data_IF_241946743255
#
_entry.id   IF_241946743255
#
_cell.length_a   1.000
_cell.length_b   1.000
_cell.length_c   1.000
_cell.angle_alpha   90.00
_cell.angle_beta   90.00
_cell.angle_gamma   90.00
#
_symmetry.space_group_name_H-M   'P 1'
#
loop_
_entity.id
_entity.type
_entity.pdbx_description
1 polymer ?
#
# COMPACT_ATOMS: atom_id res chain seq x y z
N UNK A 1 10.99 -2.45 0.86
CA UNK A 1 10.20 -1.83 0.91
C UNK A 1 11.43 -0.07 0.17
N UNK A 2 12.03 -0.23 -0.66
CA UNK A 2 12.81 0.57 -1.28
C UNK A 2 11.98 1.19 -2.31
N UNK A 3 10.76 2.10 -2.25
CA UNK A 3 10.57 2.71 -2.95
C UNK A 3 11.07 2.82 -4.24
N UNK A 4 10.49 2.64 -5.21
CA UNK A 4 11.41 2.49 -6.55
C UNK A 4 11.97 3.44 -7.08
N UNK A 5 13.34 2.82 -7.23
CA UNK A 5 14.56 3.41 -7.19
C UNK A 5 14.90 4.38 -8.10
N UNK A 6 14.64 6.01 -7.68
CA UNK A 6 15.32 6.83 -8.80
C UNK A 6 16.43 7.93 -7.57
N UNK A 7 16.92 7.66 -7.80
CA UNK A 7 17.80 8.56 -6.95
C UNK A 7 17.55 10.25 -6.88
N UNK A 8 17.47 11.23 -5.78
CA UNK A 8 17.61 12.10 -5.71
C UNK A 8 18.38 13.80 -6.57
N UNK A 9 17.50 13.30 -8.14
CA UNK A 9 17.69 14.64 -8.73
C UNK A 9 16.95 15.46 -8.31
N UNK A 10 16.97 17.31 -7.99
CA UNK A 10 16.34 18.43 -7.47
C UNK A 10 15.41 18.26 -8.50
N UNK A 11 14.06 17.53 -7.51
CA UNK A 11 13.12 17.83 -8.14
C UNK A 11 12.11 18.82 -7.13
N UNK A 12 12.31 19.85 -8.15
CA UNK A 12 11.08 21.02 -7.38
C UNK A 12 9.75 20.70 -6.93
N UNK A 13 9.12 19.14 -6.88
CA UNK A 13 8.21 18.95 -6.45
C UNK A 13 8.76 18.15 -5.73
N UNK A 14 7.51 18.10 -4.39
CA UNK A 14 7.63 17.31 -3.33
C UNK A 14 7.53 16.03 -3.50
N UNK A 15 7.86 14.97 -2.88
CA UNK A 15 7.46 13.39 -2.88
C UNK A 15 6.22 13.21 -2.86
N UNK A 16 6.04 12.18 -4.24
CA UNK A 16 4.16 11.85 -3.90
C UNK A 16 4.01 10.56 -3.35
N UNK A 17 5.19 9.98 -3.12
CA UNK A 17 5.14 8.37 -2.48
C UNK A 17 4.67 7.43 -3.46
N UNK A 18 4.74 7.33 -4.89
CA UNK A 18 3.83 6.99 -6.10
C UNK A 18 5.15 7.25 -6.84
N UNK A 19 5.34 6.17 -7.77
CA UNK A 19 6.11 5.98 -9.05
C UNK A 19 4.88 6.08 -10.15
N UNK A 20 3.65 5.98 -10.04
CA UNK A 20 2.37 5.58 -11.16
C UNK A 20 2.31 4.60 -11.86
N UNK A 21 3.54 3.60 -11.41
CA UNK A 21 3.41 2.47 -12.36
C UNK A 21 2.35 1.45 -11.43
N UNK A 22 1.76 -0.10 -12.22
CA UNK A 22 1.53 -0.61 -12.01
C UNK A 22 1.50 -2.00 -11.45
N UNK A 23 1.08 -2.64 -10.54
CA UNK A 23 1.78 -3.53 -9.70
C UNK A 23 0.67 -5.00 -9.52
N UNK A 24 1.26 -5.99 -9.23
CA UNK A 24 0.03 -7.43 -8.54
C UNK A 24 1.21 -7.58 -7.77
N UNK A 25 1.04 -7.03 -6.21
CA UNK A 25 1.71 -7.53 -5.00
C UNK A 25 1.21 -8.91 -4.55
N UNK A 26 0.36 -9.64 -5.32
CA UNK A 26 -0.76 -10.66 -4.51
C UNK A 26 -1.53 -10.72 -3.30
N UNK A 27 -2.71 -9.34 -3.60
CA UNK A 27 -3.39 -9.33 -2.53
C UNK A 27 -4.48 -10.48 -2.53
N UNK A 28 -4.91 -11.33 -1.10
CA UNK A 28 -5.43 -12.05 -1.26
C UNK A 28 -6.88 -11.40 -1.40
N UNK A 29 -8.00 -12.22 -1.79
CA UNK A 29 -9.21 -12.08 -2.00
C UNK A 29 -9.68 -11.92 -0.63
N UNK A 30 -11.06 -10.57 -0.83
CA UNK A 30 -11.94 -9.84 -0.03
C UNK A 30 -13.24 -10.81 0.29
N UNK A 31 -12.99 -11.77 1.15
CA UNK A 31 -14.86 -12.65 0.82
C UNK A 31 -15.96 -11.83 1.62
N UNK A 32 -15.66 -10.40 2.19
CA UNK A 32 -16.50 -10.31 2.81
C UNK A 32 -17.11 -8.68 2.14
N UNK A 33 -16.62 -8.79 0.91
CA UNK A 33 -17.05 -7.56 -0.16
C UNK A 33 -18.46 -8.35 -0.31
N UNK A 34 -19.99 -7.41 -0.32
CA UNK A 34 -20.83 -7.90 -0.41
C UNK A 34 -21.19 -8.60 -1.88
N UNK A 35 -22.08 -9.50 -1.85
CA UNK A 35 -22.38 -9.97 -3.37
C UNK A 35 -20.84 -11.19 -3.61
N UNK A 36 -19.91 -11.22 -3.04
CA UNK A 36 -18.72 -11.56 -3.71
C UNK A 36 -18.49 -11.81 -4.85
N UNK A 37 -17.69 -10.09 -5.64
CA UNK A 37 -17.67 -10.06 -6.78
C UNK A 37 -16.62 -10.93 -7.52
N UNK A 38 -16.71 -11.47 -8.83
CA UNK A 38 -15.46 -12.06 -9.20
C UNK A 38 -14.46 -11.13 -9.27
N UNK A 39 -13.20 -12.08 -9.44
CA UNK A 39 -12.31 -11.43 -9.07
C UNK A 39 -11.75 -10.58 -10.07
N UNK A 40 -10.95 -8.99 -9.10
CA UNK A 40 -10.74 -8.19 -10.17
C UNK A 40 -9.55 -8.00 -10.96
N UNK A 41 -9.75 -7.89 -12.52
CA UNK A 41 -8.25 -8.41 -13.36
C UNK A 41 -7.51 -7.09 -13.30
N UNK A 42 -7.85 -6.11 -12.06
CA UNK A 42 -7.10 -4.50 -12.57
C UNK A 42 -7.21 -3.89 -13.80
N UNK A 43 -5.40 -3.53 -13.80
CA UNK A 43 -5.75 -3.35 -15.44
C UNK A 43 -6.04 -3.86 -16.69
N UNK A 44 -5.71 -4.98 -16.53
CA UNK A 44 -5.75 -6.25 -17.49
C UNK A 44 -7.12 -6.35 -17.98
N UNK A 45 -8.44 -6.28 -17.03
CA UNK A 45 -9.37 -6.28 -17.38
C UNK A 45 -10.25 -4.64 -18.15
N UNK A 46 -9.09 -4.04 -18.39
CA UNK A 46 -9.52 -3.23 -19.41
C UNK A 46 -9.71 -3.37 -20.67
N UNK A 47 -10.36 -2.96 -21.86
CA UNK A 47 -10.56 -3.90 -23.32
C UNK A 47 -9.47 -3.68 -24.22
N UNK A 48 -9.38 -2.17 -23.97
CA UNK A 48 -8.07 -1.43 -24.62
C UNK A 48 -7.02 -1.60 -24.42
N UNK A 49 -6.73 -2.41 -23.25
CA UNK A 49 -5.55 -2.98 -23.12
C UNK A 49 -5.31 -4.19 -23.25
N UNK A 50 -6.65 -5.04 -23.11
CA UNK A 50 -6.43 -6.39 -23.50
C UNK A 50 -6.19 -6.80 -24.94
N UNK A 51 -6.74 -5.87 -25.47
CA UNK A 51 -6.57 -5.87 -26.80
C UNK A 51 -4.98 -5.79 -27.32
N UNK A 52 -4.59 -4.51 -26.75
CA UNK A 52 -3.33 -4.33 -27.10
C UNK A 52 -1.97 -5.51 -26.79
N UNK A 53 -2.38 -6.01 -25.53
CA UNK A 53 -1.46 -7.41 -24.80
C UNK A 53 -2.32 -8.57 -24.45
N UNK A 54 -2.34 -9.35 -25.76
CA UNK A 54 -3.56 -10.30 -25.04
C UNK A 54 -2.45 -11.62 -24.69
N UNK A 55 -1.26 -11.62 -24.07
CA UNK A 55 -0.93 -12.48 -23.45
C UNK A 55 -1.13 -12.60 -21.92
N UNK A 56 -1.62 -11.03 -21.30
CA UNK A 56 -2.59 -11.33 -20.25
C UNK A 56 -1.61 -10.82 -19.15
N UNK A 57 -0.23 -10.00 -19.73
CA UNK A 57 0.67 -9.64 -18.75
C UNK A 57 0.38 -7.92 -17.71
N UNK A 58 -1.18 -7.68 -17.62
CA UNK A 58 -1.38 -6.42 -16.94
C UNK A 58 -2.51 -7.28 -16.22
N UNK A 59 -2.95 -8.39 -16.13
CA UNK A 59 -3.84 -9.06 -15.54
C UNK A 59 -3.19 -9.11 -13.99
N UNK A 60 -4.68 -8.72 -13.14
CA UNK A 60 -3.77 -8.76 -11.58
C UNK A 60 -3.75 -7.23 -11.24
N UNK A 61 -3.30 -6.57 -12.11
CA UNK A 61 -1.78 -5.47 -11.72
C UNK A 61 -2.62 -4.08 -11.59
N UNK A 62 -2.86 -3.72 -10.25
CA UNK A 62 -3.47 -2.31 -9.88
C UNK A 62 -2.28 -1.22 -9.96
N UNK A 63 -2.92 -0.19 -10.21
CA UNK A 63 -1.78 1.05 -10.30
C UNK A 63 -1.04 1.38 -8.47
N UNK A 64 0.07 1.91 -8.42
CA UNK A 64 0.33 2.24 -7.51
C UNK A 64 -0.16 3.45 -6.66
N UNK A 65 -0.82 3.72 -5.60
CA UNK A 65 -1.28 4.78 -5.03
C UNK A 65 -0.36 5.13 -3.71
N UNK A 66 -0.36 7.20 -4.18
CA UNK A 66 0.25 7.49 -2.96
C UNK A 66 0.01 7.51 -1.69
N UNK A 67 0.97 7.35 -0.76
CA UNK A 67 1.30 7.14 0.43
C UNK A 67 0.31 8.48 1.53
N UNK A 68 0.64 9.56 0.80
CA UNK A 68 -0.02 10.67 1.71
C UNK A 68 -1.35 10.68 1.97
N UNK A 69 -1.75 10.83 3.05
CA UNK A 69 -2.64 10.39 4.14
C UNK A 69 -3.04 9.08 4.60
N UNK A 70 -2.24 8.21 4.38
CA UNK A 70 -2.58 6.70 4.18
C UNK A 70 -3.15 6.44 5.65
N UNK A 71 -2.53 6.92 6.46
CA UNK A 71 -3.00 6.83 8.09
C UNK A 71 -4.06 6.78 8.44
N UNK A 72 -5.06 7.72 7.85
CA UNK A 72 -6.44 7.88 8.01
C UNK A 72 -7.38 7.17 7.13
N UNK A 73 -6.79 6.44 5.93
CA UNK A 73 -7.31 6.16 5.11
C UNK A 73 -7.59 4.28 4.82
N UNK A 74 -8.27 4.15 5.74
CA UNK A 74 -8.61 2.33 6.36
C UNK A 74 -9.67 1.88 5.60
N UNK A 75 -10.33 1.21 5.24
CA UNK A 75 -8.98 -0.08 4.88
C UNK A 75 -8.18 -0.34 3.64
N UNK A 76 -6.87 -1.06 3.72
CA UNK A 76 -6.09 -0.72 2.47
C UNK A 76 -6.44 -1.98 1.45
N UNK A 77 -5.11 -1.42 0.21
CA UNK A 77 -5.13 -2.46 -0.79
C UNK A 77 -6.35 -1.99 -1.75
N UNK A 78 -6.81 -2.41 -2.93
CA UNK A 78 -7.68 -2.23 -4.08
C UNK A 78 -9.06 -2.89 -3.15
N UNK A 79 -8.85 -3.70 -2.72
CA UNK A 79 -9.97 -4.59 -2.49
C UNK A 79 -10.35 -4.87 -0.61
N UNK A 80 -9.90 -3.78 0.13
CA UNK A 80 -9.98 -3.06 1.21
C UNK A 80 -9.49 -4.31 2.15
N UNK A 81 -8.99 -5.51 2.07
CA UNK A 81 -8.81 -6.63 2.70
C UNK A 81 -7.79 -6.64 3.81
N UNK A 82 -6.88 -5.49 4.07
CA UNK A 82 -6.42 -5.05 5.37
C UNK A 82 -6.95 -4.01 6.24
N UNK A 83 -7.21 -3.97 7.42
CA UNK A 83 -7.89 -2.92 8.01
C UNK A 83 -6.90 -1.98 8.80
N UNK A 84 -5.53 -2.25 9.33
CA UNK A 84 -4.94 -1.24 9.33
C UNK A 84 -3.45 -1.51 8.86
N UNK A 85 -2.44 0.03 9.34
CA UNK A 85 -1.21 -0.04 8.44
C UNK A 85 -0.88 -1.39 8.71
N UNK A 86 -0.32 -1.43 10.13
CA UNK A 86 0.27 -2.72 10.56
C UNK A 86 -0.19 -4.35 9.69
N UNK A 87 -1.19 -4.22 9.38
CA UNK A 87 -1.45 -5.53 8.51
C UNK A 87 -1.05 -5.84 7.05
N UNK A 88 -1.09 -4.28 6.26
CA UNK A 88 -0.42 -4.24 5.17
C UNK A 88 0.97 -4.28 5.10
N UNK A 89 1.40 -3.51 6.12
CA UNK A 89 3.22 -3.94 6.29
C UNK A 89 3.75 -4.97 6.65
N UNK A 90 2.90 -5.31 7.22
CA UNK A 90 3.29 -7.16 7.67
C UNK A 90 2.92 -8.09 6.44
N UNK A 91 2.01 -7.68 5.78
CA UNK A 91 1.77 -8.25 4.83
C UNK A 91 3.05 -8.35 3.42
N UNK A 92 3.60 -7.04 2.87
CA UNK A 92 4.65 -6.94 2.57
C UNK A 92 5.96 -7.31 3.07
N UNK A 93 6.20 -7.34 4.39
CA UNK A 93 7.32 -7.92 5.00
C UNK A 93 7.43 -9.39 5.16
N UNK A 94 5.80 -10.37 5.14
CA UNK A 94 5.81 -11.71 5.66
C UNK A 94 4.77 -12.80 4.36
N UNK A 95 4.78 -12.23 3.35
CA UNK A 95 3.88 -12.90 1.99
C UNK A 95 4.62 -14.37 1.66
N UNK A 96 5.63 -14.48 1.38
CA UNK A 96 6.31 -15.04 0.91
C UNK A 96 7.06 -15.85 2.26
N UNK A 97 6.86 -15.75 3.26
CA UNK A 97 7.36 -16.54 4.42
C UNK A 97 6.75 -16.95 5.28
N UNK A 98 5.11 -16.73 5.99
CA UNK A 98 4.18 -17.29 6.34
C UNK A 98 3.67 -18.53 5.99
N UNK A 99 3.26 -18.97 6.50
CA UNK A 99 2.37 -20.42 5.84
C UNK A 99 0.78 -19.51 5.11
N UNK A 100 0.09 -21.07 4.49
CA UNK A 100 -1.06 -20.50 4.13
C UNK A 100 -2.35 -20.84 4.82
N UNK A 101 -3.10 -19.91 4.72
CA UNK A 101 -4.56 -19.91 5.19
C UNK A 101 -5.97 -20.18 4.33
N UNK A 102 -6.89 -20.62 4.87
CA UNK A 102 -8.17 -20.65 4.06
C UNK A 102 -8.45 -19.38 3.45
N UNK A 103 -8.73 -18.40 3.83
CA UNK A 103 -9.53 -17.35 3.72
C UNK A 103 -9.10 -16.06 4.57
N UNK A 104 -9.76 -14.44 4.47
CA UNK A 104 -9.32 -13.34 5.34
C UNK A 104 -10.58 -13.94 6.94
N UNK A 105 -11.33 -14.51 6.48
CA UNK A 105 -11.48 -14.85 8.18
C UNK A 105 -11.44 -15.61 9.04
N UNK A 106 -10.11 -16.38 8.35
CA UNK A 106 -9.13 -17.73 9.28
C UNK A 106 -8.57 -17.15 10.34
N UNK A 107 -8.84 -17.32 11.72
CA UNK A 107 -8.37 -16.92 13.21
C UNK A 107 -6.93 -16.95 12.76
N UNK A 108 -5.76 -17.36 11.95
CA UNK A 108 -4.44 -17.01 11.33
C UNK A 108 -3.92 -16.53 10.30
N UNK A 109 -5.12 -15.86 9.96
CA UNK A 109 -4.57 -14.32 8.76
C UNK A 109 -3.69 -13.14 9.57
N UNK A 110 -3.20 -12.46 8.92
CA UNK A 110 -1.96 -11.95 9.34
C UNK A 110 -1.48 -12.37 11.02
N UNK A 111 -1.37 -13.16 11.50
CA UNK A 111 -0.40 -13.96 12.12
C UNK A 111 0.61 -15.09 11.79
N UNK A 112 -0.16 -16.38 11.00
CA UNK A 112 0.37 -17.49 10.91
C UNK A 112 0.52 -17.71 9.38
N UNK A 113 -0.25 -17.00 8.55
CA UNK A 113 -0.26 -17.03 7.51
C UNK A 113 -1.23 -16.20 6.58
N UNK A 114 -1.04 -16.49 5.26
CA UNK A 114 -1.62 -15.22 4.13
C UNK A 114 -2.76 -16.52 3.01
N UNK A 115 -3.92 -15.92 2.53
CA UNK A 115 -4.54 -17.22 1.90
C UNK A 115 -3.71 -16.26 0.39
N UNK A 116 -4.01 -17.63 -0.51
CA UNK A 116 -3.46 -17.01 -1.94
C UNK A 116 -3.69 -16.05 -2.32
N UNK A 117 -2.99 -15.49 -3.32
CA UNK A 117 -3.28 -14.09 -4.32
C UNK A 117 -4.92 -14.28 -4.86
N UNK A 118 -5.66 -13.30 -5.01
CA UNK A 118 -6.63 -12.89 -6.04
C UNK A 118 -6.32 -13.34 -7.37
N UNK A 119 -5.08 -13.07 -7.60
CA UNK A 119 -4.71 -13.06 -9.29
C UNK A 119 -3.57 -13.68 -9.03
N UNK A 120 -3.12 -14.97 -8.94
CA UNK A 120 -1.79 -15.45 -9.24
C UNK A 120 -0.73 -14.96 -10.10
N UNK A 121 -1.21 -14.84 -11.53
CA UNK A 121 -0.84 -14.02 -12.50
C UNK A 121 -0.41 -12.87 -12.57
N UNK A 122 1.33 -12.57 -12.73
CA UNK A 122 2.21 -11.17 -12.78
C UNK A 122 2.17 -11.11 -11.32
N UNK A 123 1.94 -11.99 -10.42
CA UNK A 123 2.82 -11.55 -9.20
C UNK A 123 4.13 -11.28 -8.58
N UNK A 124 4.18 -9.40 -8.48
CA UNK A 124 5.48 -9.67 -8.26
C UNK A 124 6.11 -10.24 -6.84
N UNK A 125 7.05 -10.69 -7.28
CA UNK A 125 8.45 -11.64 -6.47
C UNK A 125 9.61 -11.13 -6.13
N UNK A 126 9.73 -10.29 -6.86
CA UNK A 126 11.72 -10.47 -7.20
C UNK A 126 11.51 -8.68 -6.10
N UNK A 127 10.74 -7.76 -5.46
CA UNK A 127 11.00 -6.90 -4.77
C UNK A 127 9.98 -6.75 -3.76
N UNK A 128 9.32 -8.19 -3.26
CA UNK A 128 8.63 -7.77 -2.00
C UNK A 128 7.90 -9.60 -1.76
N UNK A 129 7.74 -9.44 -0.23
CA UNK A 129 7.12 -10.50 0.53
C UNK A 129 8.31 -11.82 1.21
N UNK A 130 9.24 -11.29 1.30
CA UNK A 130 10.28 -11.89 2.53
C UNK A 130 11.22 -10.44 3.01
N UNK A 131 11.07 -8.84 3.51
CA UNK A 131 11.56 -8.03 3.66
C UNK A 131 12.64 -8.14 4.70
N UNK A 132 12.95 -9.72 5.59
CA UNK A 132 13.23 -9.57 6.31
C UNK A 132 13.35 -8.54 7.78
N UNK A 133 12.26 -7.67 7.57
CA UNK A 133 11.89 -6.92 9.05
C UNK A 133 11.82 -7.61 9.84
N UNK A 134 12.33 -6.93 11.02
CA UNK A 134 12.01 -7.51 12.24
C UNK A 134 10.94 -6.05 13.01
N UNK A 135 10.04 -6.85 14.25
CA UNK A 135 8.74 -6.42 14.65
C UNK A 135 9.30 -4.71 14.98
N UNK A 136 10.31 -4.49 15.02
CA UNK A 136 10.80 -3.42 15.56
C UNK A 136 10.94 -2.16 14.73
N UNK A 137 11.47 -3.07 13.40
CA UNK A 137 11.32 -2.09 11.63
C UNK A 137 10.00 -2.12 11.25
N UNK A 138 9.16 -3.03 11.05
CA UNK A 138 7.66 -2.74 10.50
C UNK A 138 7.15 -1.83 11.18
N UNK A 139 7.23 -1.59 13.14
CA UNK A 139 6.51 -0.31 13.66
C UNK A 139 7.23 0.57 13.71
N UNK A 140 8.21 0.80 13.51
CA UNK A 140 9.10 2.31 12.66
C UNK A 140 8.60 2.45 11.23
N UNK A 141 8.71 1.70 10.28
CA UNK A 141 7.84 2.14 9.06
C UNK A 141 6.81 2.58 9.44
N UNK A 142 5.52 1.83 10.09
CA UNK A 142 4.64 2.64 10.51
C UNK A 142 4.43 3.65 11.07
N UNK A 143 5.40 4.34 12.11
CA UNK A 143 5.23 4.91 12.43
C UNK A 143 5.70 6.20 11.28
N UNK A 144 6.86 5.97 10.86
CA UNK A 144 7.14 6.72 9.36
C UNK A 144 5.98 6.96 8.37
N UNK A 145 5.35 6.24 8.02
CA UNK A 145 3.31 6.08 7.15
C UNK A 145 3.47 7.01 7.91
N UNK A 146 2.63 7.35 9.24
CA UNK A 146 1.62 7.88 9.79
C UNK A 146 2.22 9.37 10.17
N UNK A 147 3.35 10.15 9.73
CA UNK A 147 3.91 10.74 9.28
C UNK A 147 3.34 11.82 8.44
N UNK A 148 3.39 10.59 6.95
CA UNK A 148 2.75 11.33 5.81
C UNK A 148 1.41 11.74 5.84
N UNK A 149 0.52 12.14 7.05
CA UNK A 149 -0.70 12.58 6.80
C UNK A 149 -0.55 14.19 7.60
N UNK A 150 -1.18 14.63 6.52
CA UNK A 150 -1.17 15.90 6.24
C UNK A 150 -2.13 16.60 7.63
N UNK A 151 -1.65 18.02 8.13
CA UNK A 151 -2.22 18.37 9.32
C UNK A 151 -1.42 17.92 10.89
N UNK A 152 0.11 17.42 10.25
CA UNK A 152 1.14 17.47 11.27
C UNK A 152 1.52 17.89 12.27
N UNK A 153 1.49 18.25 13.54
CA UNK A 153 1.50 20.13 14.38
C UNK A 153 2.99 20.35 13.75
N UNK A 154 2.97 21.73 14.34
CA UNK A 154 3.57 22.42 13.15
C UNK A 154 4.78 22.87 13.02
N UNK A 155 5.89 22.05 13.74
CA UNK A 155 7.13 21.92 13.92
C UNK A 155 7.81 20.82 13.35
N UNK A 156 8.13 20.04 12.61
CA UNK A 156 9.00 19.53 12.15
C UNK A 156 10.57 20.67 12.45
N UNK A 157 11.29 19.92 12.99
CA UNK A 157 12.67 21.31 13.38
C UNK A 157 13.38 21.53 11.92
N UNK A 158 12.85 21.94 10.82
CA UNK A 158 13.42 22.22 10.05
C UNK A 158 13.65 24.24 9.88
N UNK A 159 15.05 23.59 9.66
CA UNK A 159 15.69 25.40 10.17
C UNK A 159 15.78 26.22 9.01
N UNK A 160 14.98 25.78 8.09
CA UNK A 160 14.96 27.11 6.68
C UNK A 160 13.31 27.44 7.32
N UNK A 161 12.05 26.71 7.60
CA UNK A 161 10.74 27.16 7.99
C UNK A 161 11.24 28.56 8.97
N UNK A 162 10.24 29.56 8.85
CA UNK A 162 10.63 30.72 9.81
C UNK A 162 9.60 30.13 11.11
N UNK A 163 10.36 30.22 12.26
CA UNK A 163 9.47 29.79 13.42
C UNK A 163 8.31 30.69 13.51
N UNK A 164 6.96 30.16 13.54
CA UNK A 164 5.73 30.76 13.40
C UNK A 164 5.01 30.98 12.02
N UNK A 165 5.58 30.25 11.13
CA UNK A 165 4.70 30.33 9.94
C UNK A 165 3.81 29.90 9.70
N UNK A 166 2.10 30.64 9.43
CA UNK A 166 0.99 30.36 9.67
C UNK A 166 0.97 28.75 8.95
N UNK A 167 -0.14 27.68 9.34
CA UNK A 167 -0.06 26.48 8.14
C UNK A 167 -0.89 27.54 7.16
N UNK A 168 -0.83 26.62 5.90
CA UNK A 168 -1.73 27.45 4.89
C UNK A 168 -3.20 26.48 4.96
N UNK A 169 -3.26 25.80 5.45
CA UNK A 169 -4.73 24.81 6.08
C UNK A 169 -4.97 24.97 7.56
N UNK A 170 -4.50 25.68 8.12
CA UNK A 170 -5.25 26.15 9.61
C UNK A 170 -6.69 25.92 9.97
N UNK A 171 -7.07 26.15 9.13
CA UNK A 171 -8.93 26.28 9.28
C UNK A 171 -9.64 24.76 9.22
N UNK A 172 -8.90 23.52 9.16
CA UNK A 172 -9.83 22.24 9.15
C UNK A 172 -9.95 21.46 10.21
N UNK A 173 -10.90 21.88 10.82
CA UNK A 173 -11.20 21.04 12.16
C UNK A 173 -11.47 19.74 12.00
N UNK A 174 -10.83 19.37 12.67
CA UNK A 174 -11.52 17.68 12.82
C UNK A 174 -12.29 17.13 13.88
N UNK A 175 -13.16 16.75 13.41
CA UNK A 175 -14.54 16.38 14.02
C UNK A 175 -13.95 15.07 15.00
N UNK A 176 -13.57 15.46 16.36
CA UNK A 176 -13.70 13.99 17.33
C UNK A 176 -14.51 13.14 16.89
#
# INVERSE_FOLDING_TARGET
MSFCRKKPVYSTFPPLFTDFTYDNIGVPRNVNIPDDPEADLGLGGRADIAEQGPDGNEIGKHKVMSLRNIAITPPYAHNGVFKTLEEIVHFYNTRDVLGFVSDINDPQFAKNGWPAPEIEQNVNIDELGNLMLSAEEEAALVAFLKTLTDGYPQWGHDPRVPEDSPSPFAHTELIR
#
